data_IF_794412127596
#
_entry.id   IF_794412127596
#
_cell.length_a   1.000
_cell.length_b   1.000
_cell.length_c   1.000
_cell.angle_alpha   90.00
_cell.angle_beta   90.00
_cell.angle_gamma   90.00
#
_symmetry.space_group_name_H-M   'P 1'
#
loop_
_entity.id
_entity.type
_entity.pdbx_description
1 polymer ?
#
# COMPACT_ATOMS: atom_id res chain seq x y z
N UNK A 1 -9.06 3.10 -13.06
CA UNK A 1 -9.26 4.59 -13.59
C UNK A 1 -8.96 5.23 -14.21
N UNK A 2 -7.62 5.11 -14.89
CA UNK A 2 -6.54 5.95 -15.88
C UNK A 2 -7.61 5.85 -16.92
N UNK A 3 -7.64 4.99 -17.93
CA UNK A 3 -8.94 5.40 -18.59
C UNK A 3 -9.89 6.03 -18.76
N UNK A 4 -10.94 5.78 -17.60
CA UNK A 4 -11.92 6.49 -17.34
C UNK A 4 -12.35 7.88 -16.48
N UNK A 5 -10.66 8.02 -15.98
CA UNK A 5 -10.68 9.57 -15.33
C UNK A 5 -10.23 10.57 -16.17
N UNK A 6 -10.24 10.70 -17.65
CA UNK A 6 -11.06 11.83 -18.89
C UNK A 6 -12.23 12.17 -18.77
N UNK A 7 -13.11 10.93 -18.68
CA UNK A 7 -14.23 11.05 -18.43
C UNK A 7 -15.09 12.02 -17.92
N UNK A 8 -14.38 11.36 -16.40
CA UNK A 8 -15.23 12.15 -15.18
C UNK A 8 -15.12 13.48 -15.37
N UNK A 9 -13.61 14.24 -15.82
CA UNK A 9 -13.64 15.50 -15.83
C UNK A 9 -13.87 15.97 -16.87
N UNK A 10 -14.41 15.70 -18.17
CA UNK A 10 -15.29 16.14 -19.04
C UNK A 10 -16.72 16.32 -18.41
N UNK A 11 -17.47 15.16 -18.00
CA UNK A 11 -18.53 15.25 -17.95
C UNK A 11 -18.97 16.43 -16.70
N UNK A 12 -17.79 16.86 -15.60
CA UNK A 12 -17.98 17.57 -14.55
C UNK A 12 -17.63 18.63 -14.67
N UNK A 13 -16.85 19.24 -16.10
CA UNK A 13 -16.86 20.15 -16.83
C UNK A 13 -17.77 20.74 -17.91
N UNK A 14 -18.16 20.01 -18.31
CA UNK A 14 -19.50 20.18 -19.17
C UNK A 14 -21.07 20.53 -17.85
N UNK A 15 -20.94 19.82 -16.86
CA UNK A 15 -22.14 20.22 -15.60
C UNK A 15 -21.63 21.40 -15.38
N UNK A 16 -20.70 22.19 -14.76
CA UNK A 16 -20.22 23.06 -14.69
C UNK A 16 -20.45 24.44 -15.30
N UNK A 17 -20.22 24.16 -16.68
CA UNK A 17 -20.86 25.02 -17.71
C UNK A 17 -22.18 25.26 -17.93
N UNK A 18 -23.06 23.69 -18.04
CA UNK A 18 -24.22 24.14 -17.62
C UNK A 18 -24.83 25.23 -16.66
N UNK A 19 -24.69 24.57 -15.32
CA UNK A 19 -24.70 25.12 -14.11
C UNK A 19 -24.52 26.81 -14.71
N UNK A 20 -23.49 27.05 -15.09
CA UNK A 20 -22.79 28.66 -15.32
C UNK A 20 -24.30 29.57 -16.66
N UNK A 21 -24.50 28.74 -17.45
CA UNK A 21 -25.76 28.97 -18.34
C UNK A 21 -26.70 29.59 -17.87
N UNK A 22 -27.58 28.63 -16.91
CA UNK A 22 -28.87 28.38 -16.03
C UNK A 22 -28.82 29.53 -15.11
N UNK A 23 -27.70 29.73 -14.62
CA UNK A 23 -27.44 31.21 -13.56
C UNK A 23 -28.13 32.56 -13.95
N UNK A 24 -28.32 32.77 -15.04
CA UNK A 24 -28.44 33.44 -15.80
C UNK A 24 -30.34 33.78 -16.21
N UNK A 25 -30.79 32.27 -16.04
CA UNK A 25 -32.12 32.35 -16.34
C UNK A 25 -33.04 31.82 -15.19
N UNK A 26 -32.42 32.00 -14.40
CA UNK A 26 -32.68 31.39 -12.44
C UNK A 26 -33.27 32.44 -12.28
N UNK A 27 -34.27 32.41 -11.44
CA UNK A 27 -34.79 33.52 -10.23
C UNK A 27 -33.59 33.94 -8.94
N UNK A 28 -33.12 32.68 -8.73
CA UNK A 28 -31.88 32.86 -8.04
C UNK A 28 -30.96 32.29 -7.78
N UNK A 29 -29.82 33.05 -8.38
CA UNK A 29 -28.66 32.52 -9.22
C UNK A 29 -27.59 32.88 -7.87
N UNK A 30 -28.03 33.26 -6.43
CA UNK A 30 -27.03 32.58 -5.42
C UNK A 30 -26.75 31.20 -5.27
N UNK A 31 -28.34 30.49 -5.62
CA UNK A 31 -28.48 29.03 -5.63
C UNK A 31 -27.64 28.30 -6.33
N UNK A 32 -27.31 28.83 -7.42
CA UNK A 32 -26.04 28.16 -8.45
C UNK A 32 -24.83 28.98 -8.02
N UNK A 33 -24.64 29.75 -7.50
CA UNK A 33 -23.23 30.61 -6.86
C UNK A 33 -22.85 28.90 -5.54
N UNK A 34 -23.94 28.96 -4.64
CA UNK A 34 -23.58 27.75 -3.72
C UNK A 34 -23.60 26.52 -4.22
N UNK A 35 -23.71 25.91 -4.61
CA UNK A 35 -23.79 24.43 -5.61
C UNK A 35 -22.88 24.32 -6.08
N UNK A 36 -22.12 25.59 -7.32
CA UNK A 36 -20.92 25.42 -7.19
C UNK A 36 -19.88 25.37 -6.77
N UNK A 37 -20.39 26.43 -5.45
CA UNK A 37 -18.86 26.26 -4.33
C UNK A 37 -18.94 24.81 -3.92
N UNK A 38 -20.21 24.49 -3.26
CA UNK A 38 -20.49 22.81 -2.83
C UNK A 38 -19.66 21.95 -3.52
N UNK A 39 -19.74 22.13 -4.83
CA UNK A 39 -18.98 21.10 -5.63
C UNK A 39 -17.54 20.84 -5.40
N UNK A 40 -16.94 21.97 -5.33
CA UNK A 40 -15.42 22.04 -5.20
C UNK A 40 -15.00 21.73 -3.65
N UNK A 41 -15.99 22.43 -2.64
CA UNK A 41 -15.47 22.46 -1.01
C UNK A 41 -15.95 21.12 -0.52
N UNK A 42 -16.72 20.23 -1.21
CA UNK A 42 -17.12 19.18 -0.54
C UNK A 42 -15.84 17.52 -0.95
N UNK A 43 -15.32 17.90 -2.41
CA UNK A 43 -14.73 16.81 -2.29
C UNK A 43 -13.02 17.19 -1.95
N UNK A 44 -12.97 18.44 -1.87
CA UNK A 44 -11.79 19.22 -0.65
C UNK A 44 -11.42 18.57 0.29
N UNK A 45 -12.72 18.92 1.19
CA UNK A 45 -12.91 18.77 2.61
C UNK A 45 -12.86 17.19 2.86
N UNK A 46 -13.31 16.51 1.55
CA UNK A 46 -13.36 14.93 1.99
C UNK A 46 -11.58 14.33 0.87
N UNK A 47 -11.26 15.02 0.63
CA UNK A 47 -10.06 14.62 0.22
C UNK A 47 -8.79 15.06 1.56
N UNK A 48 -9.11 16.16 2.33
CA UNK A 48 -8.30 16.47 3.60
C UNK A 48 -8.37 14.96 4.84
N UNK A 49 -9.78 15.51 4.53
CA UNK A 49 -10.52 14.03 5.70
C UNK A 49 -9.86 12.40 5.55
N UNK A 50 -9.70 12.39 4.04
CA UNK A 50 -8.84 11.15 3.94
C UNK A 50 -7.61 10.71 4.13
N UNK A 51 -6.25 12.19 3.51
CA UNK A 51 -5.76 11.92 3.69
C UNK A 51 -4.83 12.16 4.83
N UNK A 52 -5.62 12.54 6.29
CA UNK A 52 -5.92 13.13 7.58
C UNK A 52 -4.22 13.98 7.21
N UNK A 53 -3.95 14.67 6.82
CA UNK A 53 -2.68 15.47 6.69
C UNK A 53 -1.29 15.89 8.10
N UNK A 54 -2.91 16.44 9.14
CA UNK A 54 -2.51 16.52 10.30
C UNK A 54 -2.57 15.60 11.51
N UNK A 55 -2.76 13.87 11.12
CA UNK A 55 -3.00 13.44 11.73
C UNK A 55 -1.36 13.23 12.17
N UNK A 56 -0.93 12.96 13.64
CA UNK A 56 0.34 11.89 13.68
C UNK A 56 -0.21 10.74 13.45
N UNK A 57 0.34 10.03 12.45
CA UNK A 57 0.17 8.47 12.28
C UNK A 57 0.94 7.79 13.52
N UNK A 58 0.50 7.65 14.48
CA UNK A 58 1.39 6.52 15.05
C UNK A 58 1.72 5.28 13.94
N UNK A 59 3.42 5.04 13.89
CA UNK A 59 3.48 4.41 13.08
C UNK A 59 2.85 2.77 13.57
N UNK A 60 2.43 1.96 12.97
CA UNK A 60 2.00 0.84 13.10
C UNK A 60 3.11 -0.18 12.98
N UNK A 61 2.87 -0.83 14.39
CA UNK A 61 3.93 -1.88 14.82
C UNK A 61 4.03 -2.53 13.53
N UNK A 62 3.51 -2.69 12.52
CA UNK A 62 3.88 -3.06 10.84
C UNK A 62 4.74 -2.59 10.33
N UNK A 63 4.34 -1.11 10.32
CA UNK A 63 5.34 0.02 9.41
C UNK A 63 6.58 -0.28 9.78
N UNK A 64 6.98 -0.32 11.77
CA UNK A 64 7.93 -0.07 12.18
C UNK A 64 8.83 -1.75 11.23
N UNK A 65 8.04 -2.91 11.59
CA UNK A 65 8.73 -4.40 11.81
C UNK A 65 8.68 -4.69 9.67
N UNK A 66 8.02 -4.12 8.73
CA UNK A 66 8.44 -3.17 7.83
C UNK A 66 9.54 -2.58 7.02
N UNK A 67 9.58 -1.54 7.96
CA UNK A 67 10.87 -0.65 7.48
C UNK A 67 12.02 -1.63 8.16
N UNK A 68 12.24 -2.18 8.95
CA UNK A 68 13.00 -2.86 10.20
C UNK A 68 13.32 -4.05 8.94
N UNK A 69 12.83 -5.13 8.47
CA UNK A 69 13.09 -5.96 7.30
C UNK A 69 14.10 -5.66 5.94
N UNK A 70 13.60 -4.14 5.79
CA UNK A 70 13.91 -3.68 4.80
C UNK A 70 15.65 -3.11 4.77
N UNK A 71 16.20 -2.83 6.27
CA UNK A 71 17.55 -2.64 6.84
C UNK A 71 18.09 -4.07 7.02
N UNK A 72 17.48 -5.18 7.39
CA UNK A 72 18.00 -6.32 7.86
C UNK A 72 18.55 -7.17 6.84
N UNK A 73 17.89 -6.93 5.24
CA UNK A 73 17.91 -7.77 4.15
C UNK A 73 18.98 -6.90 2.96
N UNK A 74 20.17 -6.96 2.40
CA UNK A 74 20.44 -5.95 1.19
C UNK A 74 20.24 -6.46 0.14
N UNK A 75 20.05 -4.70 -0.84
CA UNK A 75 18.93 -5.09 -1.75
C UNK A 75 19.33 -5.89 -3.30
N UNK A 76 20.29 -5.85 -2.82
CA UNK A 76 20.56 -6.65 -4.52
C UNK A 76 21.07 -8.04 -4.01
N UNK A 77 20.36 -8.73 -3.74
CA UNK A 77 20.85 -10.04 -2.94
C UNK A 77 19.49 -10.59 -3.96
N UNK A 78 19.33 -11.72 -4.95
CA UNK A 78 18.09 -12.29 -5.04
C UNK A 78 17.74 -12.99 -3.90
N UNK A 79 17.23 -12.55 -3.10
CA UNK A 79 16.15 -13.00 -1.14
C UNK A 79 14.51 -13.02 -1.67
N UNK A 80 14.63 -14.41 -1.00
CA UNK A 80 13.16 -14.29 -0.97
C UNK A 80 12.64 -14.43 0.97
N UNK A 81 11.51 -13.60 1.57
CA UNK A 81 11.28 -13.64 2.75
C UNK A 81 9.84 -14.26 3.05
N UNK A 82 9.93 -15.33 4.07
CA UNK A 82 8.83 -16.57 4.05
C UNK A 82 8.27 -15.71 5.75
N UNK A 83 7.12 -16.14 5.92
CA UNK A 83 5.98 -15.97 7.20
C UNK A 83 6.04 -14.38 7.54
N UNK A 84 5.86 -13.44 6.49
CA UNK A 84 5.50 -12.72 7.28
C UNK A 84 4.25 -11.96 7.09
N UNK A 85 3.37 -11.75 8.36
CA UNK A 85 2.27 -11.12 8.58
C UNK A 85 1.79 -9.90 7.43
N UNK A 86 2.45 -8.90 7.44
CA UNK A 86 2.46 -7.83 6.34
C UNK A 86 3.26 -7.64 5.40
N UNK A 87 3.06 -8.94 4.63
CA UNK A 87 3.69 -9.62 3.61
C UNK A 87 3.85 -7.96 2.48
N UNK A 88 2.79 -7.37 2.07
CA UNK A 88 3.05 -6.24 1.36
C UNK A 88 3.57 -4.67 1.21
N UNK A 89 3.59 -4.89 2.23
CA UNK A 89 4.18 -3.36 3.37
C UNK A 89 5.60 -4.13 3.19
N UNK A 90 5.86 -5.32 3.72
CA UNK A 90 7.32 -5.32 3.79
C UNK A 90 8.04 -5.43 2.25
N UNK A 91 7.62 -5.89 1.40
CA UNK A 91 7.75 -5.91 -0.18
C UNK A 91 7.99 -4.60 -0.25
N UNK A 92 7.32 -3.61 -0.01
CA UNK A 92 7.32 -2.19 -0.63
C UNK A 92 8.62 -1.45 0.67
N UNK A 93 8.58 -2.06 1.25
CA UNK A 93 10.30 -1.43 2.17
C UNK A 93 11.09 -2.35 1.68
N UNK A 94 11.30 -3.25 1.54
CA UNK A 94 12.76 -4.37 1.33
C UNK A 94 13.08 -4.31 0.13
N UNK A 95 11.97 -4.01 -1.22
CA UNK A 95 12.49 -4.52 -3.05
C UNK A 95 12.56 -6.02 -3.02
N UNK A 96 11.89 -6.49 -1.63
CA UNK A 96 12.40 -8.31 -2.01
C UNK A 96 11.16 -9.04 -1.97
N UNK A 97 10.89 -10.07 -2.76
CA UNK A 97 9.57 -10.98 -2.36
C UNK A 97 9.70 -11.21 -1.24
N UNK A 98 8.29 -11.01 -0.87
CA UNK A 98 7.84 -11.55 0.37
C UNK A 98 6.63 -12.32 1.05
N UNK A 99 6.44 -13.80 1.25
CA UNK A 99 5.30 -14.63 1.36
C UNK A 99 4.82 -14.66 3.06
N UNK A 100 3.82 -14.53 2.72
CA UNK A 100 2.20 -14.56 4.21
C UNK A 100 2.83 -16.13 5.04
N UNK A 101 3.40 -17.20 3.89
CA UNK A 101 2.98 -18.83 4.24
C UNK A 101 4.46 -19.15 4.68
N UNK A 102 4.98 -19.78 5.55
CA UNK A 102 5.69 -20.49 5.57
C UNK A 102 5.96 -21.59 4.44
N UNK A 103 7.72 -21.60 3.73
CA UNK A 103 7.94 -22.90 2.33
C UNK A 103 7.63 -24.35 2.89
N UNK A 104 7.41 -24.89 1.98
CA UNK A 104 7.52 -26.34 1.90
C UNK A 104 9.16 -26.60 2.13
N UNK A 105 9.37 -27.93 2.05
CA UNK A 105 10.99 -28.18 1.91
C UNK A 105 11.22 -28.58 0.42
N UNK A 106 10.32 -28.86 -0.81
CA UNK A 106 10.48 -28.69 -2.06
C UNK A 106 10.67 -27.48 -3.00
N UNK A 107 9.90 -26.31 -1.91
CA UNK A 107 10.12 -25.04 -2.43
C UNK A 107 11.50 -24.49 -1.93
N UNK A 108 11.99 -24.71 -0.85
CA UNK A 108 13.17 -24.02 -0.04
C UNK A 108 14.41 -24.67 -1.46
N UNK A 109 14.46 -26.18 -1.48
CA UNK A 109 15.66 -26.83 -2.94
C UNK A 109 15.42 -26.65 -3.74
N UNK A 110 14.16 -25.74 -4.60
CA UNK A 110 14.26 -25.20 -5.77
C UNK A 110 14.70 -23.78 -5.84
N UNK A 111 14.65 -22.69 -4.95
CA UNK A 111 14.72 -21.22 -5.04
C UNK A 111 16.40 -21.54 -4.54
N UNK A 112 16.56 -22.22 -3.72
CA UNK A 112 18.33 -22.66 -3.73
C UNK A 112 18.95 -23.10 -4.86
N UNK A 113 18.65 -23.82 -5.55
CA UNK A 113 18.91 -24.31 -6.81
C UNK A 113 18.76 -23.09 -8.28
N UNK A 114 17.92 -22.26 -7.37
CA UNK A 114 18.05 -20.56 -8.48
C UNK A 114 18.67 -19.33 -7.86
N UNK A 115 19.28 -20.28 -6.46
CA UNK A 115 20.58 -19.36 -6.22
C UNK A 115 19.71 -18.41 -5.11
N UNK A 116 18.20 -18.54 -5.20
CA UNK A 116 18.02 -17.63 -4.11
C UNK A 116 18.52 -17.51 -2.32
N UNK A 117 18.73 -16.44 -1.40
CA UNK A 117 18.89 -16.01 -0.51
C UNK A 117 17.34 -16.57 0.15
N UNK A 118 17.55 -17.30 1.00
CA UNK A 118 15.96 -17.78 1.71
C UNK A 118 15.94 -16.83 3.14
N UNK A 119 15.11 -16.40 4.20
CA UNK A 119 15.25 -15.87 5.00
C UNK A 119 13.35 -16.38 5.44
N UNK A 120 13.32 -16.97 6.80
CA UNK A 120 12.10 -16.90 7.21
C UNK A 120 12.04 -15.91 8.83
N UNK A 121 11.19 -15.21 9.45
CA UNK A 121 10.52 -14.62 9.86
C UNK A 121 9.95 -15.90 10.74
N UNK A 122 10.88 -15.73 12.16
CA UNK A 122 10.45 -16.87 13.62
C UNK A 122 9.32 -16.35 13.87
N UNK A 123 8.35 -17.28 14.38
CA UNK A 123 7.24 -16.83 15.10
C UNK A 123 7.27 -17.94 16.41
N UNK A 124 7.07 -17.98 17.55
CA UNK A 124 7.19 -18.84 18.59
C UNK A 124 6.46 -20.47 18.21
N UNK A 125 5.62 -20.23 17.40
CA UNK A 125 5.12 -21.88 16.72
C UNK A 125 5.76 -22.02 15.48
N UNK A 126 6.78 -21.64 15.06
CA UNK A 126 7.66 -21.94 13.66
C UNK A 126 9.15 -22.31 14.21
N UNK A 127 9.49 -22.46 15.14
CA UNK A 127 10.69 -22.37 16.19
C UNK A 127 11.67 -23.67 15.25
N UNK A 128 10.29 -24.84 15.54
CA UNK A 128 10.74 -26.10 15.61
C UNK A 128 10.73 -26.63 13.87
N UNK A 129 10.05 -26.50 13.09
CA UNK A 129 10.20 -27.35 11.91
C UNK A 129 11.35 -26.74 10.76
N UNK A 130 11.82 -25.56 10.67
CA UNK A 130 12.85 -25.28 9.83
C UNK A 130 14.71 -25.64 10.23
N UNK A 131 15.25 -25.54 11.94
CA UNK A 131 16.61 -25.83 12.52
C UNK A 131 17.38 -26.25 11.89
N UNK A 132 17.08 -27.63 10.57
CA UNK A 132 18.50 -28.27 9.88
C UNK A 132 18.78 -28.00 9.07
N UNK A 133 18.40 -26.78 8.27
CA UNK A 133 18.80 -26.39 6.84
C UNK A 133 20.27 -25.50 6.68
N UNK A 134 21.10 -25.87 6.08
CA UNK A 134 22.35 -24.97 6.29
C UNK A 134 22.46 -23.69 5.42
N UNK A 135 21.36 -23.54 5.02
CA UNK A 135 21.43 -21.99 4.07
C UNK A 135 20.02 -21.07 4.55
N UNK A 136 19.54 -21.22 5.29
CA UNK A 136 17.97 -20.34 5.55
C UNK A 136 18.31 -19.42 6.91
N UNK A 137 18.34 -18.08 6.62
CA UNK A 137 18.57 -17.39 7.72
C UNK A 137 17.31 -16.58 8.43
N UNK A 138 17.62 -17.21 9.67
CA UNK A 138 16.47 -16.66 10.59
C UNK A 138 16.22 -15.09 11.39
N UNK A 139 15.29 -14.51 10.79
CA UNK A 139 14.85 -12.93 11.25
C UNK A 139 14.10 -12.88 12.18
N UNK A 140 13.99 -12.22 13.04
CA UNK A 140 13.09 -11.94 14.37
C UNK A 140 12.74 -10.33 14.84
N UNK A 141 11.65 -10.12 14.19
CA UNK A 141 11.03 -9.13 14.82
C UNK A 141 11.53 -8.97 16.38
N UNK A 142 11.95 -8.04 16.74
CA UNK A 142 12.40 -7.39 17.98
C UNK A 142 11.25 -6.21 18.32
#
# INVERSE_FOLDING_TARGET
MLIYAPAFFLIGAYFWFCLLQIKSKVKYPIAINLALLLLIVLPARYGIERIKPFANREETVSSKNAKMLGSKIPKDEKAVVFNAGNYIEAMFYSGQTVYPIPPTKQEIDSLQKEGFSIYIIQDENNKSQFQNQPKVKYIRYD
#
